data_IF_863129207966
#
_entry.id   IF_863129207966
#
_cell.length_a   1.000
_cell.length_b   1.000
_cell.length_c   1.000
_cell.angle_alpha   90.00
_cell.angle_beta   90.00
_cell.angle_gamma   90.00
#
_symmetry.space_group_name_H-M   'P 1'
#
loop_
_entity.id
_entity.type
_entity.pdbx_description
1 polymer ?
#
# COMPACT_ATOMS: atom_id res chain seq x y z
N UNK A 1 -1.13 -19.50 -33.98
CA UNK A 1 -1.50 -18.72 -32.50
C UNK A 1 -2.04 -17.24 -33.00
N UNK A 2 -1.80 -16.55 -34.08
CA UNK A 2 -2.32 -15.09 -34.45
C UNK A 2 -3.90 -15.30 -34.38
N UNK A 3 -4.43 -16.30 -35.23
CA UNK A 3 -6.33 -15.62 -34.84
C UNK A 3 -6.54 -16.30 -33.42
N UNK A 4 -5.89 -16.85 -32.37
CA UNK A 4 -6.18 -16.79 -31.15
C UNK A 4 -5.97 -16.04 -30.18
N UNK A 5 -4.93 -14.78 -30.58
CA UNK A 5 -4.70 -13.58 -30.22
C UNK A 5 -5.41 -12.37 -30.11
N UNK A 6 -5.54 -12.63 -31.61
CA UNK A 6 -7.00 -11.71 -32.21
C UNK A 6 -8.25 -11.67 -31.21
N UNK A 7 -8.66 -12.47 -31.33
CA UNK A 7 -9.98 -13.30 -30.61
C UNK A 7 -10.01 -12.93 -28.97
N UNK A 8 -8.64 -13.17 -27.98
CA UNK A 8 -8.71 -12.51 -27.12
C UNK A 8 -8.82 -11.00 -26.84
N UNK A 9 -8.16 -10.23 -28.14
CA UNK A 9 -8.31 -8.76 -27.88
C UNK A 9 -9.60 -8.65 -27.89
N UNK A 10 -10.32 -9.27 -28.61
CA UNK A 10 -11.62 -8.78 -29.61
C UNK A 10 -12.64 -9.34 -27.79
N UNK A 11 -12.75 -10.33 -27.51
CA UNK A 11 -13.11 -10.62 -26.07
C UNK A 11 -12.70 -9.94 -25.28
N UNK A 12 -11.69 -9.12 -24.81
CA UNK A 12 -11.54 -8.13 -23.77
C UNK A 12 -11.96 -6.90 -24.44
N UNK A 13 -12.47 -6.30 -25.25
CA UNK A 13 -12.51 -5.26 -26.08
C UNK A 13 -14.52 -5.49 -25.60
N UNK A 14 -15.23 -6.46 -25.90
CA UNK A 14 -16.30 -6.67 -26.00
C UNK A 14 -17.05 -6.68 -24.54
N UNK A 15 -15.82 -7.05 -23.56
CA UNK A 15 -15.99 -7.14 -21.78
C UNK A 15 -16.03 -5.31 -21.26
N UNK A 16 -14.91 -4.65 -22.04
CA UNK A 16 -14.89 -3.69 -21.40
C UNK A 16 -15.90 -2.69 -21.97
N UNK A 17 -15.98 -3.18 -23.50
CA UNK A 17 -17.53 -1.94 -23.83
C UNK A 17 -18.70 -2.45 -23.39
N UNK A 18 -19.12 -3.67 -22.78
CA UNK A 18 -20.66 -4.12 -22.40
C UNK A 18 -20.58 -3.57 -20.59
N UNK A 19 -19.43 -3.83 -20.12
CA UNK A 19 -19.22 -3.61 -18.61
C UNK A 19 -19.08 -2.54 -18.76
N UNK A 20 -18.10 -1.98 -18.85
CA UNK A 20 -17.60 -0.86 -18.54
C UNK A 20 -17.45 0.61 -19.37
N UNK A 21 -18.31 -0.15 -20.53
CA UNK A 21 -18.45 1.35 -21.63
C UNK A 21 -19.40 2.32 -21.49
N UNK A 22 -19.14 3.79 -22.13
CA UNK A 22 -19.90 5.00 -21.90
C UNK A 22 -21.40 4.63 -21.82
N UNK A 23 -22.18 5.73 -21.76
CA UNK A 23 -24.00 5.84 -21.83
C UNK A 23 -24.46 5.42 -23.32
N UNK A 24 -23.14 5.27 -24.07
CA UNK A 24 -23.85 5.42 -25.15
C UNK A 24 -24.87 4.33 -25.74
N UNK A 25 -24.63 3.46 -25.23
CA UNK A 25 -25.86 2.70 -25.07
C UNK A 25 -26.89 2.15 -23.68
N UNK A 26 -28.31 2.08 -24.31
CA UNK A 26 -29.10 2.38 -23.49
C UNK A 26 -29.24 1.43 -22.35
N UNK A 27 -30.10 1.42 -21.66
CA UNK A 27 -29.44 0.28 -20.26
C UNK A 27 -30.14 -1.17 -20.70
N UNK A 28 -31.50 -0.82 -21.15
CA UNK A 28 -31.89 -2.27 -21.46
C UNK A 28 -31.05 -3.09 -22.55
N UNK A 29 -30.74 -2.50 -23.79
CA UNK A 29 -29.73 -3.37 -24.55
C UNK A 29 -28.46 -3.70 -23.45
N UNK A 30 -27.69 -2.74 -22.71
CA UNK A 30 -26.74 -3.07 -21.90
C UNK A 30 -26.98 -4.53 -21.41
N UNK A 31 -27.89 -4.72 -20.68
CA UNK A 31 -28.35 -5.80 -20.04
C UNK A 31 -28.54 -6.81 -20.81
N UNK A 32 -29.37 -7.04 -21.81
CA UNK A 32 -29.20 -8.07 -23.00
C UNK A 32 -27.63 -8.19 -23.11
N UNK A 33 -26.95 -7.40 -23.50
CA UNK A 33 -25.63 -8.21 -23.91
C UNK A 33 -24.89 -8.46 -22.76
N UNK A 34 -25.19 -8.02 -21.54
CA UNK A 34 -24.65 -8.87 -20.22
C UNK A 34 -24.04 -10.40 -20.30
N UNK A 35 -26.07 -10.18 -20.24
CA UNK A 35 -26.73 -11.60 -19.72
C UNK A 35 -25.99 -12.61 -21.39
N UNK A 36 -25.80 -12.28 -22.68
CA UNK A 36 -25.43 -13.02 -23.61
C UNK A 36 -23.80 -13.40 -23.28
N UNK A 37 -23.31 -12.37 -22.78
CA UNK A 37 -21.17 -12.29 -22.49
C UNK A 37 -21.81 -13.54 -21.47
N UNK A 38 -22.64 -13.17 -20.66
CA UNK A 38 -22.12 -14.04 -19.32
C UNK A 38 -22.62 -15.46 -19.55
N UNK A 39 -23.60 -16.11 -20.78
CA UNK A 39 -23.50 -17.23 -20.77
C UNK A 39 -22.18 -17.92 -21.41
N UNK A 40 -21.49 -17.06 -22.04
CA UNK A 40 -20.12 -17.78 -22.74
C UNK A 40 -18.92 -17.82 -22.16
N UNK A 41 -19.65 -17.18 -20.41
CA UNK A 41 -18.12 -16.91 -19.60
C UNK A 41 -17.43 -18.58 -19.56
N UNK A 42 -18.29 -19.55 -19.46
CA UNK A 42 -17.86 -21.02 -18.97
C UNK A 42 -16.82 -21.26 -20.28
N UNK A 43 -17.35 -21.07 -21.61
CA UNK A 43 -15.86 -21.39 -22.85
C UNK A 43 -14.99 -20.21 -22.97
N UNK A 44 -15.31 -18.88 -22.55
CA UNK A 44 -14.16 -17.86 -22.65
C UNK A 44 -12.85 -18.22 -21.19
N UNK A 45 -13.52 -18.59 -20.22
CA UNK A 45 -12.60 -18.83 -19.33
C UNK A 45 -12.00 -19.86 -19.13
N UNK A 46 -12.72 -21.16 -20.13
CA UNK A 46 -11.94 -22.57 -20.16
C UNK A 46 -10.98 -22.31 -21.73
N UNK A 47 -10.87 -21.26 -22.31
CA UNK A 47 -10.05 -20.99 -22.68
C UNK A 47 -8.75 -20.05 -22.62
N UNK A 48 -8.99 -19.49 -21.60
CA UNK A 48 -7.83 -18.68 -20.89
C UNK A 48 -7.20 -19.48 -20.07
N UNK A 49 -7.79 -20.14 -19.68
CA UNK A 49 -7.07 -21.72 -18.56
C UNK A 49 -6.29 -22.62 -19.61
N UNK A 50 -6.73 -23.00 -20.70
CA UNK A 50 -6.09 -23.80 -21.90
C UNK A 50 -4.57 -22.94 -22.42
N UNK A 51 -4.81 -21.92 -22.46
CA UNK A 51 -3.77 -21.57 -22.82
C UNK A 51 -2.51 -21.39 -22.11
N UNK A 52 -2.91 -21.25 -20.66
CA UNK A 52 -1.88 -20.96 -19.59
C UNK A 52 -1.31 -22.20 -19.33
N UNK A 53 -2.17 -22.88 -19.38
CA UNK A 53 -2.15 -24.92 -18.80
C UNK A 53 -0.68 -25.19 -20.21
N UNK A 54 -1.05 -24.52 -20.99
CA UNK A 54 -0.53 -24.94 -22.59
C UNK A 54 0.91 -24.33 -22.52
N UNK A 55 1.27 -23.15 -22.44
CA UNK A 55 2.10 -22.57 -21.46
C UNK A 55 3.18 -22.97 -20.55
N UNK A 56 2.58 -23.68 -19.33
CA UNK A 56 3.86 -24.31 -18.81
C UNK A 56 4.40 -25.60 -19.40
N UNK A 57 3.53 -26.08 -20.37
CA UNK A 57 4.60 -27.29 -21.15
C UNK A 57 5.37 -26.85 -22.52
N UNK A 58 4.69 -26.07 -22.81
CA UNK A 58 5.18 -25.60 -24.38
C UNK A 58 5.78 -23.77 -24.31
N UNK A 59 6.79 -23.76 -25.30
CA UNK A 59 6.98 -22.12 -25.75
C UNK A 59 5.48 -21.66 -26.37
N UNK A 60 5.03 -20.57 -25.56
CA UNK A 60 4.05 -19.69 -26.58
C UNK A 60 4.49 -18.10 -26.64
N UNK A 61 3.82 -18.35 -27.45
CA UNK A 61 3.78 -16.72 -28.63
C UNK A 61 3.80 -15.65 -27.39
N UNK A 62 4.93 -14.95 -26.99
CA UNK A 62 4.59 -13.57 -26.24
C UNK A 62 3.17 -12.68 -25.94
N UNK A 63 3.06 -12.27 -27.24
CA UNK A 63 1.89 -11.46 -27.76
C UNK A 63 0.62 -12.05 -27.37
N UNK A 64 0.44 -13.75 -27.38
CA UNK A 64 -0.31 -14.37 -27.26
C UNK A 64 -1.11 -14.14 -25.73
N UNK A 65 0.67 -14.47 -24.53
CA UNK A 65 0.72 -14.76 -23.40
C UNK A 65 -0.13 -13.11 -22.82
N UNK A 66 0.31 -12.25 -23.57
CA UNK A 66 0.31 -10.41 -23.09
C UNK A 66 -1.75 -10.21 -23.44
N UNK A 67 -2.20 -10.94 -24.21
CA UNK A 67 -3.36 -10.80 -24.47
C UNK A 67 -3.99 -11.96 -23.85
N UNK A 68 -3.74 -13.03 -23.37
CA UNK A 68 -4.29 -13.64 -22.39
C UNK A 68 -4.35 -12.89 -20.81
N UNK A 69 -3.29 -12.62 -20.30
CA UNK A 69 -3.54 -12.12 -19.14
C UNK A 69 -4.41 -10.84 -19.01
N UNK A 70 -4.29 -9.96 -20.09
CA UNK A 70 -4.94 -8.43 -20.35
C UNK A 70 -6.43 -8.89 -20.72
N UNK A 71 -6.72 -10.13 -21.05
CA UNK A 71 -8.17 -10.55 -21.34
C UNK A 71 -8.56 -11.35 -19.76
N UNK A 72 -7.75 -11.70 -18.74
CA UNK A 72 -8.60 -12.35 -17.97
C UNK A 72 -8.32 -11.35 -17.13
N UNK A 73 -7.56 -9.64 -16.84
CA UNK A 73 -7.87 -9.20 -15.81
C UNK A 73 -9.05 -8.03 -15.79
N UNK A 74 -9.39 -7.89 -17.44
CA UNK A 74 -10.77 -7.55 -17.50
C UNK A 74 -11.98 -8.71 -17.11
N UNK A 75 -11.64 -9.96 -17.38
CA UNK A 75 -12.80 -10.58 -16.68
C UNK A 75 -12.76 -10.89 -15.70
N UNK A 76 -11.69 -11.41 -14.68
CA UNK A 76 -11.84 -10.83 -13.21
C UNK A 76 -13.11 -10.64 -12.56
N UNK A 77 -13.28 -9.12 -12.69
CA UNK A 77 -14.26 -8.66 -11.94
C UNK A 77 -15.84 -8.64 -11.87
N UNK A 78 -16.08 -9.02 -13.63
CA UNK A 78 -17.16 -9.81 -13.79
C UNK A 78 -17.68 -11.25 -14.01
N UNK A 79 -16.85 -11.75 -13.90
CA UNK A 79 -17.39 -13.62 -14.08
C UNK A 79 -17.53 -13.96 -12.15
N UNK A 80 -18.02 -15.37 -12.60
CA UNK A 80 -18.16 -15.47 -10.98
C UNK A 80 -17.30 -15.98 -10.62
N UNK A 81 -16.79 -15.89 -9.16
CA UNK A 81 -15.14 -16.03 -8.82
C UNK A 81 -15.13 -17.60 -8.32
N UNK A 82 -16.12 -18.15 -8.52
CA UNK A 82 -16.07 -19.95 -8.31
C UNK A 82 -15.10 -20.49 -9.51
N UNK A 83 -14.71 -19.23 -10.47
CA UNK A 83 -14.03 -20.17 -11.97
C UNK A 83 -12.22 -19.62 -11.54
N UNK A 84 -12.14 -18.40 -10.73
CA UNK A 84 -10.59 -18.43 -10.29
C UNK A 84 -10.51 -19.51 -8.87
N UNK A 85 -11.34 -19.17 -7.65
CA UNK A 85 -11.07 -20.11 -6.15
C UNK A 85 -11.11 -21.68 -6.63
N UNK A 86 -12.25 -22.07 -7.55
CA UNK A 86 -12.42 -23.45 -7.36
C UNK A 86 -11.62 -24.05 -9.00
N UNK A 87 -10.72 -23.63 -9.72
CA UNK A 87 -9.57 -24.15 -10.42
C UNK A 87 -8.03 -23.67 -9.88
N UNK A 88 -7.28 -23.96 -11.06
CA UNK A 88 -6.10 -23.56 -10.71
C UNK A 88 -5.40 -22.33 -11.41
N UNK A 89 -6.22 -21.49 -11.82
CA UNK A 89 -5.74 -20.55 -12.27
C UNK A 89 -4.52 -19.65 -11.94
N UNK A 90 -4.74 -19.54 -10.59
CA UNK A 90 -3.95 -18.83 -9.42
C UNK A 90 -2.37 -19.28 -9.74
N UNK A 91 -2.50 -20.64 -9.43
CA UNK A 91 -1.27 -21.55 -9.49
C UNK A 91 -0.58 -21.03 -10.80
N UNK A 92 -1.45 -21.14 -12.17
CA UNK A 92 -1.16 -20.81 -13.65
C UNK A 92 -0.45 -19.47 -13.63
N UNK A 93 -0.96 -18.23 -13.19
CA UNK A 93 -0.80 -17.41 -13.33
C UNK A 93 0.79 -17.00 -12.61
N UNK A 94 0.93 -17.66 -11.17
CA UNK A 94 1.90 -17.63 -10.75
C UNK A 94 2.94 -18.05 -11.00
N UNK A 95 3.12 -19.05 -11.36
CA UNK A 95 4.14 -19.59 -12.53
C UNK A 95 4.86 -18.83 -13.69
N UNK A 96 4.10 -17.49 -13.69
CA UNK A 96 4.94 -16.86 -14.78
C UNK A 96 5.40 -15.82 -14.38
N UNK A 97 5.28 -15.65 -12.64
CA UNK A 97 5.53 -14.27 -12.00
C UNK A 97 7.27 -13.91 -12.29
N UNK A 98 7.93 -15.19 -12.54
CA UNK A 98 9.52 -14.27 -13.16
C UNK A 98 9.56 -14.60 -14.44
N UNK A 99 8.70 -13.94 -15.20
CA UNK A 99 8.94 -13.43 -16.86
C UNK A 99 8.84 -12.68 -16.98
N UNK A 100 9.19 -12.49 -18.57
CA UNK A 100 9.11 -10.75 -18.95
C UNK A 100 7.43 -10.39 -18.61
N UNK A 101 7.26 -11.34 -18.44
CA UNK A 101 5.18 -10.57 -18.17
C UNK A 101 4.93 -10.67 -16.84
N UNK A 102 5.68 -10.27 -15.56
CA UNK A 102 5.51 -9.77 -14.22
C UNK A 102 4.48 -9.08 -14.19
N UNK A 103 4.70 -7.60 -14.92
CA UNK A 103 4.04 -6.82 -14.87
C UNK A 103 2.31 -7.09 -14.97
N UNK A 104 1.80 -8.36 -15.83
CA UNK A 104 0.27 -8.18 -15.93
C UNK A 104 0.38 -9.35 -15.34
N UNK A 105 0.98 -10.47 -14.73
CA UNK A 105 0.67 -11.27 -13.90
C UNK A 105 0.42 -10.53 -12.73
N UNK A 106 1.54 -9.29 -11.87
CA UNK A 106 1.02 -8.72 -10.59
C UNK A 106 -0.37 -8.09 -11.07
N UNK A 107 -0.58 -7.82 -12.25
CA UNK A 107 -1.70 -6.89 -12.38
C UNK A 107 -2.84 -7.69 -12.34
N UNK A 108 -3.10 -9.08 -12.93
CA UNK A 108 -3.52 -10.38 -12.81
C UNK A 108 -4.27 -10.70 -11.29
N UNK A 109 -3.01 -10.98 -10.41
CA UNK A 109 -2.89 -11.23 -9.20
C UNK A 109 -3.90 -10.04 -8.64
N UNK A 110 -3.78 -8.95 -8.68
CA UNK A 110 -4.01 -7.49 -8.31
C UNK A 110 -5.65 -7.69 -8.30
N UNK A 111 -6.29 -7.77 -9.66
CA UNK A 111 -7.27 -7.97 -9.96
C UNK A 111 -8.13 -9.19 -8.92
N UNK A 112 -7.51 -9.99 -8.72
CA UNK A 112 -8.21 -11.04 -8.19
C UNK A 112 -8.23 -10.85 -6.51
N UNK A 113 -7.27 -10.26 -5.84
CA UNK A 113 -7.31 -9.63 -4.47
C UNK A 113 -8.56 -8.72 -4.39
N UNK A 114 -8.91 -7.90 -5.16
CA UNK A 114 -9.36 -6.86 -5.29
C UNK A 114 -11.21 -7.39 -5.48
N UNK A 115 -11.20 -8.36 -5.96
CA UNK A 115 -12.50 -9.28 -6.08
C UNK A 115 -13.46 -9.30 -4.81
N UNK A 116 -12.77 -9.00 -3.87
CA UNK A 116 -13.89 -8.98 -2.46
C UNK A 116 -13.42 -8.21 -1.53
N UNK A 117 -14.56 -6.80 -1.04
CA UNK A 117 -14.39 -5.83 -0.42
C UNK A 117 -14.77 -6.36 1.29
N UNK A 118 -13.99 -5.67 2.35
CA UNK A 118 -14.71 -5.60 3.30
C UNK A 118 -16.07 -4.91 3.54
N UNK A 119 -17.06 -5.46 4.11
CA UNK A 119 -18.33 -5.39 4.63
C UNK A 119 -18.28 -3.70 5.60
N UNK A 120 -18.61 -3.29 5.45
CA UNK A 120 -19.12 -1.53 6.59
C UNK A 120 -19.11 -2.63 8.08
N UNK A 121 -18.49 -2.07 9.00
CA UNK A 121 -18.97 -2.86 10.30
C UNK A 121 -20.34 -2.23 10.56
N UNK A 122 -21.01 -3.30 10.67
CA UNK A 122 -22.13 -2.57 11.34
C UNK A 122 -21.95 -2.85 12.85
N UNK A 123 -23.04 -2.53 13.65
CA UNK A 123 -23.52 -2.89 14.96
C UNK A 123 -23.47 -4.26 15.16
N UNK A 124 -23.88 -5.18 14.71
CA UNK A 124 -24.01 -6.69 14.56
C UNK A 124 -23.05 -7.30 14.08
N UNK A 125 -22.10 -6.75 13.56
CA UNK A 125 -20.57 -7.51 13.26
C UNK A 125 -19.34 -7.06 13.58
N UNK A 126 -19.22 -7.81 15.05
CA UNK A 126 -18.04 -7.40 16.14
C UNK A 126 -16.33 -8.00 15.16
N UNK A 127 -16.82 -8.40 13.91
CA UNK A 127 -15.83 -8.62 12.87
C UNK A 127 -15.29 -8.11 11.79
N UNK A 128 -14.44 -7.82 11.17
CA UNK A 128 -14.56 -7.14 9.99
C UNK A 128 -14.79 -8.21 8.49
N UNK A 129 -15.70 -8.80 8.10
CA UNK A 129 -16.04 -9.96 7.15
C UNK A 129 -16.02 -9.38 6.15
N UNK A 130 -15.50 -10.00 4.97
CA UNK A 130 -15.50 -9.68 3.62
C UNK A 130 -17.07 -9.95 2.69
N UNK A 131 -17.19 -9.50 2.09
CA UNK A 131 -18.31 -9.51 1.13
C UNK A 131 -18.11 -10.95 -0.07
N UNK A 132 -17.62 -11.94 0.81
CA UNK A 132 -17.79 -13.37 -0.02
C UNK A 132 -18.99 -13.82 -0.32
N UNK A 133 -19.00 -14.51 -1.66
CA UNK A 133 -20.49 -14.92 -1.89
C UNK A 133 -20.50 -16.53 -1.32
N UNK A 134 -21.97 -16.04 -1.02
CA UNK A 134 -22.50 -17.54 0.34
C UNK A 134 -22.08 -19.09 -0.87
N UNK A 135 -21.65 -19.14 -1.75
CA UNK A 135 -21.49 -20.05 -2.81
C UNK A 135 -20.10 -20.67 -2.59
N UNK A 136 -19.21 -19.47 -2.34
CA UNK A 136 -17.86 -20.18 -2.45
C UNK A 136 -17.19 -20.33 -1.11
N UNK A 137 -16.35 -21.25 -0.81
CA UNK A 137 -15.73 -21.40 0.31
C UNK A 137 -14.50 -20.35 0.73
N UNK A 138 -14.66 -19.83 1.87
CA UNK A 138 -13.72 -18.98 2.54
C UNK A 138 -12.65 -19.17 2.66
N UNK A 139 -11.95 -20.43 3.30
CA UNK A 139 -10.97 -21.32 3.24
C UNK A 139 -10.07 -21.39 2.15
N UNK A 140 -10.64 -21.88 1.23
CA UNK A 140 -10.06 -21.75 -0.26
C UNK A 140 -10.30 -20.80 -0.84
N UNK A 141 -10.60 -19.20 -0.78
CA UNK A 141 -10.55 -18.26 -0.79
C UNK A 141 -9.14 -17.59 -0.16
N UNK A 142 -8.99 -17.90 1.16
CA UNK A 142 -7.75 -17.31 2.13
C UNK A 142 -6.71 -18.43 1.38
N UNK A 143 -7.23 -19.57 1.43
CA UNK A 143 -6.01 -20.27 0.84
C UNK A 143 -4.90 -19.80 -0.36
N UNK A 144 -5.73 -19.35 -1.68
CA UNK A 144 -5.06 -19.07 -2.54
C UNK A 144 -4.83 -17.45 -2.05
N UNK A 145 -5.63 -16.67 -1.67
CA UNK A 145 -4.46 -15.28 -1.29
C UNK A 145 -3.40 -15.24 -0.87
N UNK A 146 -3.63 -16.43 0.43
CA UNK A 146 -2.16 -16.51 1.24
C UNK A 146 -1.00 -17.53 0.02
N UNK A 147 -1.43 -18.03 -0.55
CA UNK A 147 -0.75 -18.48 -2.21
C UNK A 147 0.14 -17.20 -2.68
N UNK A 148 -0.60 -16.30 -3.57
CA UNK A 148 -0.41 -15.31 -3.74
C UNK A 148 0.69 -14.46 -2.65
N UNK A 149 -0.09 -14.15 -1.92
CA UNK A 149 0.92 -12.83 -0.73
C UNK A 149 2.49 -14.08 -0.72
N UNK A 150 2.28 -15.42 -0.47
CA UNK A 150 3.87 -15.80 -0.61
C UNK A 150 4.68 -15.70 -1.44
N UNK A 151 4.72 -16.48 -2.35
CA UNK A 151 4.81 -15.95 -3.96
C UNK A 151 5.36 -14.78 -4.26
N UNK A 152 4.64 -13.53 -3.83
CA UNK A 152 5.05 -11.84 -4.11
C UNK A 152 6.54 -12.04 -2.98
N UNK A 153 6.07 -12.18 -1.82
CA UNK A 153 7.14 -12.37 -0.57
C UNK A 153 8.55 -12.65 -1.28
N UNK A 154 8.37 -13.97 -1.83
CA UNK A 154 9.46 -15.00 -1.91
C UNK A 154 9.89 -14.47 -3.20
N UNK A 155 9.28 -13.69 -4.22
CA UNK A 155 9.94 -13.14 -5.67
C UNK A 155 10.27 -11.96 -5.22
N UNK A 156 9.78 -10.53 -4.37
CA UNK A 156 10.36 -9.63 -4.31
C UNK A 156 11.50 -9.85 -3.26
N UNK A 157 11.77 -10.83 -2.15
CA UNK A 157 13.27 -10.88 -1.66
C UNK A 157 14.04 -11.46 -2.69
N UNK A 158 13.71 -12.37 -4.42
CA UNK A 158 15.20 -12.49 -4.95
C UNK A 158 15.06 -11.42 -5.89
N UNK A 159 14.21 -10.03 -6.22
CA UNK A 159 14.48 -8.85 -6.83
C UNK A 159 15.07 -7.92 -5.91
N UNK A 160 14.99 -7.54 -4.67
CA UNK A 160 15.73 -6.89 -3.61
C UNK A 160 17.32 -7.87 -4.12
N UNK A 161 17.28 -8.92 -3.64
CA UNK A 161 18.83 -9.73 -3.73
C UNK A 161 19.52 -9.31 -5.07
N UNK A 162 19.14 -8.99 -5.71
CA UNK A 162 20.22 -8.28 -6.95
C UNK A 162 20.68 -6.91 -6.21
N UNK A 163 20.56 -6.22 -5.32
CA UNK A 163 21.20 -5.17 -5.37
C UNK A 163 22.04 -5.62 -4.21
N UNK A 164 23.54 -4.84 -3.96
CA UNK A 164 24.71 -4.64 -3.34
C UNK A 164 24.26 -4.57 -1.78
N UNK A 165 24.84 -5.41 -1.05
CA UNK A 165 24.77 -5.43 0.91
C UNK A 165 24.19 -4.29 0.91
N UNK A 166 25.25 -3.18 0.52
CA UNK A 166 25.52 -1.17 0.80
C UNK A 166 24.35 -0.46 0.47
N UNK A 167 23.72 -1.31 -0.96
CA UNK A 167 22.80 -0.30 -1.66
C UNK A 167 21.57 -0.78 -1.24
N UNK A 168 20.54 0.52 -0.93
CA UNK A 168 18.69 0.20 -0.40
C UNK A 168 18.40 0.35 -1.71
N UNK A 169 16.88 -0.07 -1.75
CA UNK A 169 15.81 0.03 -2.95
C UNK A 169 16.26 1.52 -3.12
N UNK A 170 15.15 2.39 -1.78
CA UNK A 170 15.57 4.04 -2.09
C UNK A 170 16.42 4.88 -3.01
N UNK A 171 17.93 4.22 -2.30
CA UNK A 171 19.10 4.64 -3.64
C UNK A 171 18.52 4.26 -5.25
N UNK A 172 18.28 3.37 -5.27
CA UNK A 172 18.35 2.40 -6.69
C UNK A 172 17.32 2.79 -7.46
N UNK A 173 16.30 3.23 -6.79
CA UNK A 173 14.85 3.64 -7.76
C UNK A 173 15.07 4.90 -8.08
N UNK A 174 16.14 5.64 -8.21
CA UNK A 174 15.91 7.05 -8.49
C UNK A 174 16.84 6.64 -9.77
N UNK A 175 17.58 5.67 -10.01
CA UNK A 175 18.19 4.95 -11.48
C UNK A 175 17.46 4.46 -11.99
N UNK A 176 15.97 4.03 -11.45
CA UNK A 176 15.29 3.01 -12.64
C UNK A 176 14.60 3.49 -13.54
N UNK A 177 14.58 2.79 -14.44
CA UNK A 177 14.06 3.01 -15.76
C UNK A 177 12.35 3.41 -15.40
N UNK A 178 11.78 4.04 -16.37
CA UNK A 178 10.20 3.41 -15.93
C UNK A 178 9.16 2.17 -16.06
N UNK A 179 9.51 1.62 -16.72
CA UNK A 179 9.58 0.20 -16.50
C UNK A 179 9.68 -0.25 -15.22
N UNK A 180 10.72 -0.05 -15.14
CA UNK A 180 11.00 -0.99 -13.55
C UNK A 180 10.62 -0.12 -12.33
N UNK A 181 10.45 1.52 -12.55
CA UNK A 181 9.15 2.04 -11.44
C UNK A 181 8.03 1.75 -11.64
N UNK A 182 7.42 1.37 -12.47
CA UNK A 182 6.07 0.87 -13.28
C UNK A 182 5.83 -0.26 -12.29
N UNK A 183 7.01 -1.42 -12.69
CA UNK A 183 7.16 -2.90 -11.72
C UNK A 183 6.72 -2.56 -10.70
N UNK A 184 7.84 -1.91 -9.75
CA UNK A 184 8.03 -1.54 -8.13
C UNK A 184 6.09 -0.66 -7.43
N UNK A 185 5.52 -0.20 -8.72
CA UNK A 185 4.58 0.15 -8.44
C UNK A 185 3.26 -0.58 -8.20
N UNK A 186 3.41 -2.10 -9.35
CA UNK A 186 2.32 -3.05 -9.06
C UNK A 186 2.49 -4.08 -7.97
N UNK A 187 3.77 -4.12 -7.85
CA UNK A 187 4.01 -4.62 -6.25
C UNK A 187 3.18 -3.99 -5.44
N UNK A 188 3.78 -2.49 -5.06
CA UNK A 188 3.17 -2.17 -4.46
C UNK A 188 1.50 -1.96 -3.80
N UNK A 189 0.66 -1.87 -5.35
CA UNK A 189 -0.98 -1.87 -5.47
C UNK A 189 -1.07 -3.33 -4.82
N UNK A 190 -0.37 -4.37 -5.34
CA UNK A 190 -0.70 -5.81 -4.69
C UNK A 190 -0.56 -5.45 -2.97
N UNK A 191 0.24 -5.51 -2.68
CA UNK A 191 1.41 -5.58 -1.10
C UNK A 191 -0.37 -4.67 -0.41
N UNK A 192 -0.65 -3.32 -0.83
CA UNK A 192 -1.96 -2.40 -0.52
C UNK A 192 -3.22 -3.38 -0.54
N UNK A 193 -3.56 -3.81 -1.80
CA UNK A 193 -4.95 -4.79 -1.76
C UNK A 193 -4.90 -5.73 -0.67
N UNK A 194 -3.72 -6.49 -0.82
CA UNK A 194 -3.41 -7.62 0.22
C UNK A 194 -4.17 -7.41 1.70
N UNK A 195 -3.51 -6.23 1.94
CA UNK A 195 -3.60 -5.74 3.10
C UNK A 195 -4.36 -4.69 3.25
N UNK A 196 -5.13 -4.58 2.62
CA UNK A 196 -6.69 -3.42 2.75
C UNK A 196 -7.43 -4.61 2.92
N UNK A 197 -7.28 -5.95 2.33
CA UNK A 197 -8.57 -6.97 2.04
C UNK A 197 -8.30 -7.64 3.50
N UNK A 198 -7.23 -8.23 3.55
CA UNK A 198 -6.95 -9.74 3.66
C UNK A 198 -5.96 -9.72 5.08
N UNK A 199 -5.75 -8.71 5.98
CA UNK A 199 -4.45 -8.32 6.70
C UNK A 199 -5.00 -9.41 8.08
N UNK A 200 -6.44 -9.56 8.34
CA UNK A 200 -6.76 -10.35 9.61
C UNK A 200 -6.22 -11.82 9.41
N UNK A 201 -6.53 -12.34 8.32
CA UNK A 201 -6.67 -13.65 7.79
C UNK A 201 -5.07 -14.59 7.59
N UNK A 202 -4.47 -12.95 7.42
CA UNK A 202 -2.43 -14.28 7.14
C UNK A 202 -1.98 -13.98 8.36
N UNK A 203 -1.33 -15.10 8.58
CA UNK A 203 -0.66 -15.43 9.63
C UNK A 203 0.79 -14.41 10.39
N UNK A 204 0.95 -13.94 11.43
CA UNK A 204 1.20 -12.89 12.09
C UNK A 204 2.85 -13.11 11.21
N UNK A 205 3.52 -14.41 11.49
CA UNK A 205 4.91 -14.58 10.74
C UNK A 205 5.12 -13.58 9.71
N UNK A 206 4.08 -14.07 8.99
CA UNK A 206 4.00 -14.34 7.54
C UNK A 206 4.30 -12.28 7.39
N UNK A 207 2.76 -11.74 7.97
CA UNK A 207 2.48 -10.34 8.10
C UNK A 207 4.01 -9.79 8.57
N UNK A 208 4.58 -10.28 9.17
CA UNK A 208 5.80 -9.24 9.57
C UNK A 208 6.66 -9.72 8.67
N UNK A 209 7.22 -10.47 7.99
CA UNK A 209 8.03 -11.10 6.83
C UNK A 209 7.64 -9.77 5.60
N UNK A 210 6.41 -9.61 5.56
CA UNK A 210 5.73 -8.77 4.32
C UNK A 210 6.09 -7.97 4.63
N UNK A 211 5.83 -6.92 5.60
CA UNK A 211 5.89 -5.60 6.43
C UNK A 211 7.33 -5.24 6.51
N UNK A 212 8.28 -5.80 6.22
CA UNK A 212 9.81 -5.89 6.72
C UNK A 212 10.08 -5.20 4.72
N UNK A 213 9.63 -6.08 3.94
CA UNK A 213 9.43 -5.58 2.60
C UNK A 213 8.92 -4.70 2.16
N UNK A 214 7.29 -4.30 2.39
CA UNK A 214 6.74 -3.17 2.13
C UNK A 214 6.97 -2.12 3.12
N UNK A 215 7.65 -1.75 3.71
CA UNK A 215 8.55 -0.47 4.57
C UNK A 215 9.89 0.18 3.58
N UNK A 216 10.62 -0.81 2.72
CA UNK A 216 11.26 -0.68 1.88
C UNK A 216 11.27 0.13 0.86
N UNK A 217 9.59 -0.58 0.18
CA UNK A 217 9.02 0.60 -0.22
C UNK A 217 9.04 1.97 0.27
N UNK A 218 7.87 1.80 1.33
CA UNK A 218 7.80 3.11 1.53
C UNK A 218 8.65 3.84 1.84
N UNK A 219 10.14 3.99 2.20
CA UNK A 219 11.04 4.59 2.23
C UNK A 219 11.71 5.66 0.82
N UNK A 220 10.95 4.73 -0.17
CA UNK A 220 11.21 5.26 -1.55
C UNK A 220 11.06 6.90 -1.67
N UNK A 221 11.94 7.47 -2.09
CA UNK A 221 11.39 9.06 -2.42
C UNK A 221 10.56 9.49 -3.32
N UNK A 222 9.59 8.74 -3.32
CA UNK A 222 8.78 9.25 -4.21
C UNK A 222 7.58 9.56 -3.38
N UNK A 223 6.89 10.55 -3.64
CA UNK A 223 5.51 11.01 -2.54
C UNK A 223 4.18 10.09 -3.58
N UNK A 224 3.89 10.32 -4.51
CA UNK A 224 3.18 9.14 -5.21
C UNK A 224 3.25 7.76 -4.99
N UNK A 225 4.49 6.97 -4.97
CA UNK A 225 4.60 5.72 -4.37
C UNK A 225 4.47 5.90 -3.11
N UNK A 226 4.99 6.81 -1.99
CA UNK A 226 4.22 6.61 -0.43
C UNK A 226 3.11 6.88 -0.51
N UNK A 227 2.01 7.86 -0.95
CA UNK A 227 0.09 8.40 -1.05
C UNK A 227 0.01 6.36 -1.25
N UNK A 228 0.48 5.86 -2.44
CA UNK A 228 0.29 4.29 -2.31
C UNK A 228 0.57 3.47 -0.79
N UNK A 229 1.76 3.76 -0.49
CA UNK A 229 1.71 2.66 0.25
C UNK A 229 0.91 3.36 1.84
N UNK A 230 0.62 4.39 1.78
CA UNK A 230 -0.17 5.05 2.98
C UNK A 230 -1.31 4.17 3.02
N UNK A 231 -2.08 4.44 1.99
CA UNK A 231 -3.01 3.32 1.60
C UNK A 231 -3.14 2.17 2.61
N UNK A 232 -2.49 1.23 2.82
CA UNK A 232 -2.08 0.42 3.32
C UNK A 232 -1.67 -0.05 4.97
N UNK A 233 -0.78 1.04 5.39
CA UNK A 233 -0.29 1.96 6.49
C UNK A 233 -1.39 2.24 7.27
N UNK A 234 -2.42 3.09 6.85
CA UNK A 234 -3.98 3.59 7.60
C UNK A 234 -4.42 2.55 7.86
N UNK A 235 -4.28 1.04 7.01
CA UNK A 235 -5.85 0.00 7.50
C UNK A 235 -5.25 -0.90 8.39
N UNK A 236 -3.44 -1.22 8.49
CA UNK A 236 -2.58 -1.53 9.36
C UNK A 236 -2.88 -0.78 10.72
N UNK A 237 -1.92 0.56 11.04
CA UNK A 237 -2.52 0.95 11.98
C UNK A 237 -3.45 1.47 12.46
N UNK A 238 -4.21 1.40 12.08
CA UNK A 238 -5.74 1.63 12.82
C UNK A 238 -6.47 0.17 13.56
N UNK A 239 -6.21 -0.59 12.61
CA UNK A 239 -6.33 -2.31 13.02
C UNK A 239 -5.56 -2.25 14.70
N UNK A 240 -4.89 -1.62 14.42
CA UNK A 240 -3.30 -2.23 15.88
C UNK A 240 -3.93 -1.11 16.71
N UNK A 241 -4.39 0.43 16.51
CA UNK A 241 -5.26 1.02 17.76
C UNK A 241 -6.15 0.69 18.32
N UNK A 242 -7.71 0.40 17.37
CA UNK A 242 -8.53 -0.09 18.16
C UNK A 242 -8.82 -1.50 18.78
N UNK A 243 -7.63 -2.17 18.61
CA UNK A 243 -7.16 -3.51 19.53
C UNK A 243 -7.46 -2.96 20.80
N UNK A 244 -6.81 -2.06 21.29
CA UNK A 244 -6.96 -1.44 22.86
C UNK A 244 -6.37 -0.27 22.27
N UNK A 245 -7.62 0.99 22.28
CA UNK A 245 -7.22 2.53 22.58
C UNK A 245 -7.13 3.32 23.72
N UNK A 246 -7.56 2.28 24.89
CA UNK A 246 -7.21 2.92 26.10
C UNK A 246 -6.24 2.86 26.74
N UNK A 247 -5.73 3.92 27.38
CA UNK A 247 -4.88 3.63 28.88
C UNK A 247 -5.42 3.41 30.18
N UNK A 248 -4.48 2.85 30.90
CA UNK A 248 -3.02 2.20 30.63
C UNK A 248 -3.05 0.94 29.86
N UNK A 249 -1.92 0.48 28.96
CA UNK A 249 -2.47 -1.22 28.19
C UNK A 249 -1.74 -2.29 28.68
N UNK A 250 -2.63 -2.94 28.46
CA UNK A 250 -2.50 -4.19 29.48
C UNK A 250 -0.83 -4.96 29.07
N UNK A 251 -0.49 -5.52 29.57
CA UNK A 251 1.06 -6.16 29.75
C UNK A 251 0.50 -7.37 28.38
N UNK A 252 1.81 -7.57 27.84
CA UNK A 252 1.68 -8.86 26.70
C UNK A 252 0.83 -9.60 26.23
N UNK A 253 -0.72 -9.05 26.12
CA UNK A 253 -1.92 -9.89 25.78
C UNK A 253 -2.01 -9.29 24.18
N UNK A 254 -1.69 -7.96 23.79
CA UNK A 254 -2.32 -7.51 22.62
C UNK A 254 -1.28 -8.14 21.30
N UNK A 255 -1.90 -8.27 19.88
CA UNK A 255 -1.31 -8.71 19.44
C UNK A 255 -0.38 -7.34 18.25
N UNK A 256 -0.76 -5.79 18.94
CA UNK A 256 0.21 -4.63 18.08
C UNK A 256 1.26 -5.37 18.56
N UNK A 257 2.29 -5.57 19.55
CA UNK A 257 3.07 -5.65 20.11
C UNK A 257 4.24 -6.67 19.30
N UNK A 258 3.63 -7.69 19.06
CA UNK A 258 4.40 -8.06 17.21
C UNK A 258 5.18 -7.38 16.49
N UNK A 259 4.52 -6.35 16.29
CA UNK A 259 4.77 -5.39 14.96
C UNK A 259 5.24 -4.18 15.56
N UNK A 260 5.75 -3.99 16.67
CA UNK A 260 6.54 -3.21 17.02
C UNK A 260 7.95 -2.61 16.60
N UNK A 261 8.35 -3.11 16.15
CA UNK A 261 10.12 -2.73 15.34
C UNK A 261 9.37 -2.63 13.96
N UNK A 262 8.83 -2.18 13.12
CA UNK A 262 7.98 -2.16 11.86
C UNK A 262 7.55 -0.93 12.23
N UNK A 263 6.87 -0.78 13.32
CA UNK A 263 5.92 0.52 13.83
C UNK A 263 7.48 2.01 14.13
N UNK A 264 7.86 1.24 14.39
CA UNK A 264 9.44 2.01 15.06
C UNK A 264 9.76 2.84 14.10
N UNK A 265 10.49 1.58 12.88
CA UNK A 265 11.10 2.35 11.64
C UNK A 265 10.26 2.95 10.48
N UNK A 266 8.94 2.70 10.90
CA UNK A 266 7.60 3.91 10.19
C UNK A 266 7.99 5.01 11.26
N UNK A 267 8.49 5.98 12.23
CA UNK A 267 8.23 6.85 12.33
C UNK A 267 9.50 7.76 11.69
N UNK A 268 10.06 7.23 10.79
CA UNK A 268 11.06 8.16 10.08
C UNK A 268 10.56 8.41 8.89
N UNK A 269 9.98 7.09 8.16
CA UNK A 269 8.66 7.33 6.90
C UNK A 269 8.10 8.41 7.16
N UNK A 270 7.13 8.32 7.95
CA UNK A 270 6.26 9.30 8.66
C UNK A 270 6.80 11.36 8.38
N UNK A 271 8.11 10.95 9.06
CA UNK A 271 8.47 12.02 9.16
C UNK A 271 9.23 12.62 8.17
N UNK A 272 9.53 12.14 6.87
CA UNK A 272 10.34 12.19 5.84
C UNK A 272 9.10 12.86 4.88
N UNK A 273 8.06 12.04 4.93
CA UNK A 273 6.66 12.69 4.15
C UNK A 273 5.76 13.83 4.47
N UNK A 274 6.17 14.02 6.17
CA UNK A 274 4.95 14.92 6.54
C UNK A 274 4.78 15.78 5.75
N UNK A 275 3.51 16.29 5.25
CA UNK A 275 3.69 17.43 4.63
C UNK A 275 3.20 18.73 5.38
N UNK A 276 3.19 20.01 5.20
CA UNK A 276 3.47 21.23 5.85
C UNK A 276 1.96 21.01 6.38
N UNK A 277 1.64 21.90 7.69
CA UNK A 277 0.29 22.19 8.19
C UNK A 277 -0.23 23.51 7.63
N UNK A 278 -1.22 23.49 7.49
CA UNK A 278 -2.04 24.78 7.15
C UNK A 278 -1.99 26.09 7.95
N UNK A 279 -1.54 25.68 8.96
CA UNK A 279 -1.30 26.61 10.35
C UNK A 279 0.43 26.97 10.08
N UNK A 280 1.19 26.72 9.00
CA UNK A 280 2.41 26.81 8.72
C UNK A 280 2.14 27.61 7.36
N UNK A 281 2.65 29.15 7.43
CA UNK A 281 2.32 29.57 6.08
C UNK A 281 3.80 30.04 5.70
N UNK A 282 4.57 29.86 6.49
CA UNK A 282 6.29 30.07 5.74
C UNK A 282 6.64 28.59 4.95
N UNK A 283 7.43 28.72 4.10
CA UNK A 283 8.07 27.55 3.57
C UNK A 283 9.86 27.80 2.98
N UNK A 284 10.32 27.11 2.56
CA UNK A 284 11.66 27.44 1.83
C UNK A 284 11.08 27.14 0.61
N UNK A 285 11.49 28.00 -0.36
CA UNK A 285 11.62 27.79 -1.72
C UNK A 285 12.80 26.89 -2.59
N UNK A 286 12.62 26.43 -3.70
CA UNK A 286 13.99 25.93 -4.44
C UNK A 286 15.14 26.41 -4.26
N UNK A 287 14.96 27.67 -3.85
CA UNK A 287 16.74 28.45 -3.56
C UNK A 287 16.48 28.56 -2.44
N UNK A 288 15.76 27.68 -1.32
CA UNK A 288 16.25 27.85 0.44
C UNK A 288 15.52 29.27 1.05
N UNK A 289 14.74 30.07 0.16
CA UNK A 289 14.90 31.30 0.92
C UNK A 289 13.05 31.27 1.09
N UNK A 290 13.53 31.98 2.39
CA UNK A 290 11.88 32.34 3.30
C UNK A 290 10.50 32.41 2.00
N UNK A 291 9.81 31.49 2.06
CA UNK A 291 8.37 32.29 1.65
C UNK A 291 7.26 32.30 1.71
N UNK A 292 6.15 33.15 1.74
CA UNK A 292 4.78 32.90 2.14
C UNK A 292 3.98 32.42 1.47
N UNK A 293 3.39 30.77 1.80
CA UNK A 293 2.57 30.15 1.33
C UNK A 293 1.58 29.95 1.80
N UNK A 294 -0.26 30.49 1.89
CA UNK A 294 -0.93 30.46 2.19
C UNK A 294 -2.15 29.50 1.51
N UNK A 295 -1.67 29.27 0.16
CA UNK A 295 -2.82 28.49 -0.91
C UNK A 295 -2.44 27.07 -0.63
N UNK A 296 -3.33 26.09 -0.49
CA UNK A 296 -3.64 24.84 -0.39
C UNK A 296 -4.22 24.35 -1.18
N UNK A 297 -4.00 23.16 -1.65
CA UNK A 297 -5.26 22.26 -2.71
C UNK A 297 -5.53 21.61 -1.74
N UNK A 298 -7.20 20.77 -2.53
CA UNK A 298 -8.06 19.91 -1.37
C UNK A 298 -6.65 18.51 -1.57
N UNK A 299 -5.90 18.43 -2.57
CA UNK A 299 -5.22 16.93 -2.54
C UNK A 299 -4.41 17.12 -0.97
N UNK A 300 -3.74 18.23 -1.10
CA UNK A 300 -2.57 18.06 -0.18
C UNK A 300 -3.03 18.67 1.37
N UNK A 301 -4.00 19.12 1.28
CA UNK A 301 -5.33 19.08 2.83
C UNK A 301 -5.79 17.90 3.13
N UNK A 302 -6.34 16.53 2.19
CA UNK A 302 -6.36 15.86 2.30
C UNK A 302 -5.57 14.57 2.51
N UNK A 303 -4.67 14.80 1.93
CA UNK A 303 -3.28 14.30 2.16
C UNK A 303 -2.74 14.57 3.72
N UNK A 304 -2.43 15.74 4.29
CA UNK A 304 -2.14 15.90 5.36
C UNK A 304 -3.13 15.40 6.26
N UNK A 305 -4.35 15.68 6.60
CA UNK A 305 -6.14 14.93 7.30
C UNK A 305 -5.17 14.05 7.65
N UNK A 306 -4.82 13.01 6.18
CA UNK A 306 -4.66 11.09 6.31
C UNK A 306 -3.47 11.09 7.10
N UNK A 307 -2.03 11.36 6.94
CA UNK A 307 -0.78 11.49 7.24
C UNK A 307 -0.72 11.79 9.07
N UNK A 308 -1.36 13.26 9.14
CA UNK A 308 -1.92 13.53 10.32
C UNK A 308 -2.67 12.24 11.36
N UNK A 309 -3.43 11.65 10.87
CA UNK A 309 -4.63 10.77 11.67
C UNK A 309 -3.67 9.44 11.91
N UNK A 310 -3.12 8.76 10.77
CA UNK A 310 -2.35 7.74 10.86
C UNK A 310 -1.28 8.43 11.64
N UNK A 311 -0.67 8.95 11.74
CA UNK A 311 0.65 9.25 12.77
C UNK A 311 0.14 8.84 13.96
N UNK A 312 -0.72 9.65 14.16
CA UNK A 312 -1.94 9.34 15.62
C UNK A 312 -1.70 8.82 16.18
N UNK A 313 -2.80 7.49 15.23
CA UNK A 313 -2.70 6.11 15.81
C UNK A 313 -1.59 5.27 15.87
N UNK A 314 -1.01 5.59 15.03
CA UNK A 314 0.81 5.20 15.18
C UNK A 314 0.90 5.46 16.76
N UNK A 315 1.35 6.44 17.23
CA UNK A 315 1.31 7.03 18.41
C UNK A 315 1.04 6.78 19.42
N UNK A 316 -0.92 6.41 19.38
CA UNK A 316 -1.08 5.15 20.61
C UNK A 316 -0.20 3.80 20.18
N UNK A 317 -0.09 3.44 19.44
CA UNK A 317 0.29 2.01 19.41
C UNK A 317 1.61 2.09 19.85
N UNK A 318 2.66 2.78 19.86
CA UNK A 318 3.66 2.81 20.42
C UNK A 318 4.40 3.66 20.61
N UNK A 319 3.54 4.72 21.97
CA UNK A 319 3.79 5.75 22.56
C UNK A 319 5.29 6.22 23.32
N UNK A 320 5.66 5.32 23.52
CA UNK A 320 7.02 5.43 24.42
C UNK A 320 8.25 5.41 23.33
N UNK A 321 7.99 4.68 22.45
CA UNK A 321 9.11 4.90 21.59
C UNK A 321 8.70 6.04 20.53
N UNK A 322 7.76 6.72 20.22
CA UNK A 322 7.40 7.81 19.66
C UNK A 322 7.69 9.56 20.77
N UNK A 323 7.68 9.14 21.89
CA UNK A 323 8.27 9.81 22.99
C UNK A 323 9.30 10.21 23.15
N UNK A 324 10.27 8.71 22.61
CA UNK A 324 11.89 8.39 22.97
C UNK A 324 12.42 9.31 21.68
N UNK A 325 11.97 8.82 20.36
CA UNK A 325 11.66 9.29 19.62
C UNK A 325 12.18 11.11 19.76
N UNK A 326 11.08 11.61 19.87
CA UNK A 326 11.09 13.64 19.86
C UNK A 326 11.84 13.95 21.28
N UNK A 327 12.30 13.03 22.49
CA UNK A 327 13.42 13.72 23.29
C UNK A 327 14.58 13.26 22.70
N UNK A 328 14.77 12.35 22.11
CA UNK A 328 16.34 12.56 21.32
C UNK A 328 16.38 13.35 20.18
N UNK A 329 15.60 13.34 19.63
CA UNK A 329 15.72 13.92 18.26
C UNK A 329 15.64 15.43 18.63
N UNK A 330 15.30 16.30 19.49
CA UNK A 330 15.07 17.79 19.94
C UNK A 330 15.97 17.88 20.79
N UNK A 331 16.72 17.01 21.35
CA UNK A 331 18.16 17.34 22.28
C UNK A 331 19.42 17.30 21.01
N UNK A 332 19.60 16.44 20.07
CA UNK A 332 20.16 16.27 19.24
C UNK A 332 20.40 17.58 17.95
N UNK A 333 19.38 17.76 17.84
CA UNK A 333 18.99 19.35 16.49
C UNK A 333 19.25 20.62 17.63
N UNK A 334 19.06 20.94 19.11
CA UNK A 334 19.70 21.63 20.21
C UNK A 334 20.94 21.58 20.49
N UNK A 335 21.70 20.58 20.26
CA UNK A 335 23.04 20.42 20.60
C UNK A 335 24.29 20.54 19.56
N UNK A 336 23.47 20.81 18.30
CA UNK A 336 24.43 20.32 16.94
C UNK A 336 24.16 21.30 15.75
N UNK A 337 25.18 22.73 15.31
CA UNK A 337 24.31 23.64 14.74
C UNK A 337 25.17 23.66 13.21
N UNK A 338 26.17 22.46 13.02
CA UNK A 338 27.22 22.03 12.39
C UNK A 338 25.85 21.60 11.08
N UNK A 339 25.06 20.62 11.66
CA UNK A 339 24.45 19.59 10.75
C UNK A 339 22.57 20.09 10.66
N UNK A 340 22.39 21.57 10.57
CA UNK A 340 21.12 21.89 10.93
C UNK A 340 20.39 21.84 9.44
N UNK A 341 19.40 21.27 9.65
CA UNK A 341 18.51 21.04 8.38
C UNK A 341 17.07 21.67 8.65
N UNK A 342 17.47 22.66 8.04
CA UNK A 342 16.02 23.22 8.17
C UNK A 342 14.05 22.63 7.53
N UNK A 343 14.63 22.28 6.83
CA UNK A 343 13.45 21.00 6.31
C UNK A 343 13.21 19.89 7.13
N UNK A 344 14.57 19.13 7.53
CA UNK A 344 14.34 17.87 8.48
C UNK A 344 13.64 18.62 9.73
N UNK A 345 14.45 19.56 10.27
CA UNK A 345 13.74 20.28 11.65
C UNK A 345 11.92 20.77 11.14
N UNK A 346 11.61 21.42 10.62
CA UNK A 346 10.15 21.35 10.25
C UNK A 346 9.48 19.84 9.61
N UNK A 347 10.02 19.21 9.58
CA UNK A 347 9.44 17.60 9.01
C UNK A 347 8.85 17.30 10.45
N UNK A 348 9.88 17.32 11.69
CA UNK A 348 10.22 16.86 13.09
C UNK A 348 8.79 17.60 13.82
N UNK A 349 9.10 18.80 13.88
CA UNK A 349 7.78 20.01 14.40
C UNK A 349 6.46 19.52 13.88
N UNK A 350 6.19 19.17 12.25
CA UNK A 350 4.99 18.82 11.94
C UNK A 350 4.41 17.34 12.62
N UNK A 351 5.69 16.65 12.85
CA UNK A 351 4.80 15.71 12.90
C UNK A 351 4.60 15.22 14.68
N UNK A 352 5.38 16.52 15.19
CA UNK A 352 5.23 16.59 16.59
C UNK A 352 3.66 17.07 17.01
N UNK A 353 3.53 18.12 16.11
CA UNK A 353 1.69 19.05 15.66
C UNK A 353 0.67 17.59 15.78
N UNK A 354 1.25 16.86 14.98
CA UNK A 354 -0.04 15.77 14.15
C UNK A 354 0.06 15.00 16.04
N UNK A 355 0.98 14.87 16.80
CA UNK A 355 0.37 14.02 18.09
C UNK A 355 -0.14 14.89 19.03
N UNK A 356 -0.51 16.23 18.84
CA UNK A 356 -1.18 16.60 19.96
C UNK A 356 -2.44 16.25 20.80
N UNK A 357 -1.98 16.01 21.74
CA UNK A 357 -3.54 15.68 22.54
C UNK A 357 -3.23 13.55 23.00
N UNK A 358 -1.92 13.28 22.40
CA UNK A 358 -1.96 11.94 21.80
C UNK A 358 -1.45 11.14 23.33
N UNK A 359 -0.61 11.81 23.83
CA UNK A 359 0.36 11.32 25.01
C UNK A 359 -0.07 12.14 26.41
N UNK A 360 0.31 11.58 27.64
CA UNK A 360 -0.66 11.73 28.83
C UNK A 360 0.32 13.18 29.11
N UNK A 361 -0.70 14.22 29.65
CA UNK A 361 -0.51 15.58 29.72
C UNK A 361 1.43 16.24 30.70
N UNK A 362 1.95 14.93 31.22
CA UNK A 362 3.02 15.18 31.92
C UNK A 362 4.02 15.04 30.83
N UNK A 363 3.51 14.18 30.06
CA UNK A 363 4.79 13.39 29.10
C UNK A 363 4.70 14.34 28.17
N UNK A 364 3.57 15.24 27.70
CA UNK A 364 3.26 16.06 26.51
C UNK A 364 4.13 17.55 26.93
N UNK A 365 4.21 18.27 28.27
CA UNK A 365 4.37 19.23 28.87
C UNK A 365 5.88 18.73 28.93
N UNK A 366 6.65 17.80 29.00
CA UNK A 366 8.10 17.38 28.96
C UNK A 366 8.59 17.36 27.65
N UNK A 367 7.71 16.89 26.54
CA UNK A 367 8.53 16.85 25.35
C UNK A 367 8.55 18.84 24.97
N UNK A 368 7.31 19.04 24.96
CA UNK A 368 7.43 20.38 24.78
C UNK A 368 8.19 21.43 25.47
N UNK A 369 8.63 21.26 26.72
CA UNK A 369 9.38 21.76 27.32
C UNK A 369 11.07 21.88 26.29
N UNK A 370 11.74 21.20 26.35
CA UNK A 370 12.56 20.33 25.51
C UNK A 370 12.64 20.75 23.90
N UNK A 371 11.58 21.03 23.42
CA UNK A 371 11.25 21.33 21.71
C UNK A 371 11.43 22.69 21.93
N UNK A 372 10.50 23.57 22.84
CA UNK A 372 10.94 24.86 23.61
C UNK A 372 12.46 25.33 23.54
N UNK A 373 13.22 24.77 24.54
CA UNK A 373 14.60 24.82 24.47
C UNK A 373 15.40 24.71 23.80
N UNK A 374 15.10 23.83 23.28
CA UNK A 374 16.53 23.24 21.95
C UNK A 374 15.90 24.34 20.86
N UNK A 375 14.78 24.78 20.12
CA UNK A 375 14.46 25.42 19.55
C UNK A 375 14.97 26.57 19.60
N UNK A 376 14.83 27.70 20.80
CA UNK A 376 15.36 28.61 21.35
C UNK A 376 16.98 28.49 21.12
N UNK A 377 17.53 27.54 21.37
CA UNK A 377 19.50 27.52 21.71
C UNK A 377 19.64 27.41 19.83
N UNK A 378 18.93 27.13 19.24
CA UNK A 378 19.05 26.83 17.85
C UNK A 378 18.70 28.24 17.02
N UNK A 379 17.80 29.06 17.26
CA UNK A 379 17.83 30.34 17.02
C UNK A 379 18.71 31.13 17.82
N UNK A 380 19.43 31.11 18.79
CA UNK A 380 20.61 32.20 19.25
C UNK A 380 22.11 31.73 18.92
N UNK A 381 21.92 30.24 18.53
CA UNK A 381 23.43 29.99 17.60
C UNK A 381 23.27 30.86 16.68
N UNK A 382 22.22 30.31 15.78
CA UNK A 382 21.85 30.90 13.99
C UNK A 382 22.20 32.35 13.68
N UNK A 383 21.61 32.74 15.17
CA UNK A 383 21.55 34.74 14.90
C UNK A 383 23.09 35.13 15.28
N UNK A 384 24.12 33.89 15.62
CA UNK A 384 25.20 34.88 16.38
C UNK A 384 26.29 34.45 15.46
N UNK A 385 25.68 33.46 14.30
CA UNK A 385 27.02 33.12 13.19
C UNK A 385 26.33 34.19 11.60
#
# INVERSE_FOLDING_TARGET
>A
MAVCSNSLIILRMVNEEVFHGKEEITTVKRNILKDAVRQEYSKIFSLIQNILEYSENADVDNALLVNCFSCLISYCRDMDPQYIFSTRIVEMIIAHLNSAHAVLVLRSLLSICDLFEPLEITEKLDERTLNIPQGLNKETVFAKINLIHRELIMFFKTYLGKFSPDSSLEKEYSLFSDEEKSFIKQITQLFVSIYKNYHPYIPDSILIESLEQFIEISKINDLQLFKETLNGWEILIYDFYIEYPIRPVPDGKIRRFKFKTILQRMINVFVKFMPKPEKVFVTLNEFQEAVKVKEFTTEEMVFSKRMNQTFFNLTFCIDNHVKDFFLVTFNRIGSNSEKFDPVYLNKVCWVYGSTAGAFESDVEERIFMIACKSLMSLCSIILHR
#
